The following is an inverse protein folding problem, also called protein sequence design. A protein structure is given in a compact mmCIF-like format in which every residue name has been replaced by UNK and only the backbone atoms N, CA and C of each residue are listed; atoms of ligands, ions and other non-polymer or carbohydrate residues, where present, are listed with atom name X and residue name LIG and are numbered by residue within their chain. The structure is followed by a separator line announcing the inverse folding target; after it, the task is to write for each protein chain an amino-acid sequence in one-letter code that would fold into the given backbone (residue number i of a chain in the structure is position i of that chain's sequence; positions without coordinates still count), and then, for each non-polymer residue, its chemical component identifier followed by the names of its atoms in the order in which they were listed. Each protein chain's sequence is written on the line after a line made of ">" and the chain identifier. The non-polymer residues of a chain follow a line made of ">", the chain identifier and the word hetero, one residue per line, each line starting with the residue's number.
data_IF_425743775046
#
_entry.id   IF_425743775046
#
_cell.length_a   1.000
_cell.length_b   1.000
_cell.length_c   1.000
_cell.angle_alpha   90.00
_cell.angle_beta   90.00
_cell.angle_gamma   90.00
#
_symmetry.space_group_name_H-M   'P 1'
#
loop_
_entity.id
_entity.type
_entity.pdbx_description
1 polymer ?
#
# COMPACT_ATOMS: atom_id res chain seq x y z
N UNK A 1 -0.92 10.04 9.22
CA UNK A 1 -1.59 9.37 7.71
C UNK A 1 -2.36 8.78 6.92
N UNK A 2 -3.41 9.29 6.73
CA UNK A 2 -4.73 7.92 6.09
C UNK A 2 -4.25 7.56 5.22
N UNK A 3 -4.69 6.64 4.29
CA UNK A 3 -4.97 5.85 3.19
C UNK A 3 -5.95 6.06 2.72
N UNK A 4 -6.47 6.30 1.54
CA UNK A 4 -7.65 5.81 0.74
C UNK A 4 -7.57 4.38 0.00
N UNK A 5 -8.60 3.64 -0.35
CA UNK A 5 -8.35 2.47 -0.86
C UNK A 5 -9.72 2.58 -2.11
N UNK A 6 -9.25 2.55 -3.00
CA UNK A 6 -10.86 2.67 -3.60
C UNK A 6 -10.68 1.50 -4.65
N UNK A 7 -11.99 0.88 -5.06
CA UNK A 7 -11.87 -0.32 -6.06
C UNK A 7 -13.27 -0.13 -7.00
N UNK A 8 -12.93 0.07 -7.90
CA UNK A 8 -13.91 -0.08 -9.57
C UNK A 8 -14.21 -1.33 -9.76
N UNK A 9 -14.78 -1.61 -10.55
CA UNK A 9 -15.63 -2.55 -11.73
C UNK A 9 -16.10 -2.16 -12.98
N UNK A 10 -15.79 -2.18 -13.75
CA UNK A 10 -16.15 -1.60 -15.07
C UNK A 10 -15.89 -2.59 -16.10
N UNK A 11 -16.18 -3.13 -17.07
CA UNK A 11 -16.23 -3.79 -18.10
C UNK A 11 -15.45 -5.32 -18.06
N UNK A 12 -15.69 -6.08 -16.90
CA UNK A 12 -14.68 -6.89 -16.69
C UNK A 12 -13.46 -6.60 -15.99
N UNK A 13 -13.09 -5.34 -15.84
CA UNK A 13 -11.90 -4.61 -15.31
C UNK A 13 -11.63 -4.54 -13.90
N UNK A 14 -10.89 -5.12 -13.06
CA UNK A 14 -10.83 -4.61 -12.15
C UNK A 14 -9.83 -3.82 -11.41
N UNK A 15 -10.20 -2.60 -10.69
CA UNK A 15 -9.28 -1.81 -10.40
C UNK A 15 -9.19 -1.53 -8.86
N UNK A 16 -8.11 -1.20 -8.40
CA UNK A 16 -7.91 -1.24 -6.98
C UNK A 16 -6.96 0.50 -6.88
N UNK A 17 -7.21 1.46 -6.72
CA UNK A 17 -6.53 2.71 -6.39
C UNK A 17 -6.07 3.02 -4.99
N UNK A 18 -4.90 2.99 -4.30
CA UNK A 18 -4.33 3.70 -3.08
C UNK A 18 -3.64 4.77 -2.85
N UNK A 19 -3.85 5.58 -2.52
CA UNK A 19 -3.64 7.39 -1.84
C UNK A 19 -4.15 7.60 -0.97
N UNK A 20 -3.46 8.76 -0.64
CA UNK A 20 -3.31 9.80 0.61
C UNK A 20 -5.13 10.28 0.68
N UNK A 21 -5.64 10.11 1.92
CA UNK A 21 -6.50 10.72 2.24
C UNK A 21 -6.20 12.09 2.80
N UNK A 22 -5.69 12.06 3.83
CA UNK A 22 -5.20 13.28 4.46
C UNK A 22 -3.51 12.70 5.59
N UNK A 23 -2.78 14.15 5.85
CA UNK A 23 -2.29 13.85 6.57
C UNK A 23 -2.50 14.10 8.03
N UNK A 24 -2.05 13.71 8.79
CA UNK A 24 -2.22 13.48 10.52
C UNK A 24 -2.38 12.25 10.81
N UNK A 25 -2.09 11.95 11.79
CA UNK A 25 -2.73 10.38 12.58
C UNK A 25 -2.68 10.20 13.81
N UNK A 26 -2.65 9.15 14.88
CA UNK A 26 -2.28 9.18 15.97
C UNK A 26 -1.16 9.46 16.46
N UNK A 27 -1.06 10.39 17.14
CA UNK A 27 0.15 10.97 17.65
C UNK A 27 1.09 11.67 16.61
N UNK A 28 0.29 12.45 15.44
CA UNK A 28 1.24 13.35 14.93
C UNK A 28 0.61 14.26 14.09
N UNK A 29 0.66 15.55 14.03
CA UNK A 29 0.05 16.70 13.17
C UNK A 29 0.00 16.54 11.74
N UNK A 30 -0.85 16.79 10.73
CA UNK A 30 -0.65 17.00 9.15
C UNK A 30 0.71 17.94 8.88
N UNK A 31 0.66 18.85 9.73
CA UNK A 31 2.32 19.73 9.49
C UNK A 31 3.62 18.92 10.01
N UNK A 32 3.21 18.33 10.89
CA UNK A 32 5.02 17.84 11.66
C UNK A 32 5.23 16.57 10.67
N UNK A 33 4.14 15.53 9.92
CA UNK A 33 3.87 14.58 9.35
C UNK A 33 4.69 15.20 7.73
N UNK A 34 4.16 16.20 7.49
CA UNK A 34 4.68 16.77 6.35
C UNK A 34 6.10 17.20 6.14
N UNK A 35 6.34 17.56 7.67
CA UNK A 35 8.47 18.26 7.53
C UNK A 35 8.21 16.58 7.39
N UNK A 36 8.53 15.58 8.37
CA UNK A 36 8.62 14.05 8.36
C UNK A 36 9.19 14.00 7.04
N UNK A 37 8.27 13.74 5.87
CA UNK A 37 8.21 13.44 4.65
C UNK A 37 9.43 14.49 3.89
N UNK A 38 9.36 15.50 4.35
CA UNK A 38 10.43 16.62 3.81
C UNK A 38 11.92 16.45 4.48
N UNK A 39 11.95 16.43 5.32
CA UNK A 39 13.57 15.97 5.99
C UNK A 39 13.74 14.58 6.02
N UNK A 40 12.55 13.31 5.87
CA UNK A 40 13.24 11.90 5.07
C UNK A 40 12.18 11.53 4.47
N UNK A 41 12.83 11.98 3.15
CA UNK A 41 11.88 11.64 2.06
C UNK A 41 12.14 9.95 1.64
N UNK A 42 10.65 9.44 1.41
CA UNK A 42 9.86 8.40 1.32
C UNK A 42 10.07 7.95 -0.52
N UNK A 43 10.79 6.69 -0.78
CA UNK A 43 10.40 6.44 -2.04
C UNK A 43 9.60 4.69 -1.68
N UNK A 44 8.13 4.69 -1.89
CA UNK A 44 8.06 3.63 -2.84
C UNK A 44 8.61 2.51 -3.21
N UNK A 45 9.40 1.54 -3.55
CA UNK A 45 10.10 0.30 -4.58
C UNK A 45 9.33 -0.44 -4.69
N UNK A 46 8.79 -1.16 -5.91
CA UNK A 46 8.03 -2.25 -5.97
C UNK A 46 9.02 -3.53 -5.51
N UNK A 47 10.16 -3.25 -6.06
CA UNK A 47 10.87 -4.63 -5.69
C UNK A 47 11.28 -4.97 -4.56
N UNK A 48 11.12 -4.11 -3.64
CA UNK A 48 11.08 -4.38 -2.35
C UNK A 48 9.70 -5.01 -1.77
N UNK A 49 8.97 -5.52 -2.55
CA UNK A 49 7.95 -6.05 -2.20
C UNK A 49 7.29 -7.34 -2.91
N UNK A 50 6.99 -8.15 -1.88
CA UNK A 50 6.66 -9.55 -2.38
C UNK A 50 5.06 -9.76 -3.05
N UNK A 51 4.91 -9.45 -3.74
CA UNK A 51 3.28 -9.55 -4.40
C UNK A 51 2.78 -11.08 -4.44
N UNK A 52 2.75 -12.00 -3.19
CA UNK A 52 2.61 -13.07 -2.83
C UNK A 52 1.53 -13.55 -1.55
N UNK A 53 0.76 -14.07 -1.91
CA UNK A 53 -0.62 -14.19 -0.41
C UNK A 53 -1.62 -15.34 -1.00
N UNK A 54 -2.36 -15.42 -0.07
CA UNK A 54 -3.06 -16.52 0.00
C UNK A 54 -4.91 -16.09 0.10
N UNK A 55 -5.48 -16.44 -0.96
CA UNK A 55 -6.96 -15.83 -0.57
C UNK A 55 -7.84 -16.87 -1.00
N UNK A 56 -9.52 -16.82 0.10
CA UNK A 56 -10.61 -17.93 -0.52
C UNK A 56 -11.51 -16.48 -0.70
N UNK A 57 -12.79 -17.16 -0.65
CA UNK A 57 -13.99 -16.64 -0.61
C UNK A 57 -14.64 -17.14 0.58
N UNK A 58 -15.16 -16.03 1.43
CA UNK A 58 -15.59 -16.16 2.75
C UNK A 58 -17.04 -15.34 2.77
N UNK A 59 -18.36 -15.60 2.64
CA UNK A 59 -19.47 -15.45 2.77
C UNK A 59 -19.48 -14.47 1.08
N UNK A 60 -19.15 -15.08 0.01
CA UNK A 60 -19.01 -14.19 -1.28
C UNK A 60 -17.90 -13.57 -1.27
N UNK A 61 -17.19 -13.21 -0.58
CA UNK A 61 -16.24 -11.98 -0.24
C UNK A 61 -14.82 -12.79 -0.87
N UNK A 62 -13.94 -12.08 -1.74
CA UNK A 62 -12.44 -12.31 -1.62
C UNK A 62 -12.24 -11.90 -0.53
N UNK A 63 -11.39 -12.96 0.38
CA UNK A 63 -10.11 -12.36 1.36
C UNK A 63 -9.42 -13.23 1.64
N UNK A 64 -8.08 -12.39 2.26
CA UNK A 64 -6.76 -12.74 2.32
C UNK A 64 -7.04 -13.96 3.70
N UNK A 65 -6.08 -15.14 3.61
CA UNK A 65 -6.56 -16.60 4.34
C UNK A 65 -5.48 -17.29 3.71
N UNK A 66 -4.62 -17.99 4.95
CA UNK A 66 -3.88 -18.87 5.16
C UNK A 66 -4.10 -20.77 4.80
N UNK A 67 -5.41 -20.74 4.68
CA UNK A 67 -6.15 -21.78 3.79
C UNK A 67 -6.36 -21.67 2.15
N UNK A 68 -6.44 -20.56 1.67
CA UNK A 68 -6.99 -20.03 0.42
C UNK A 68 -5.85 -20.60 -0.48
N UNK A 69 -6.34 -20.66 -1.92
CA UNK A 69 -5.29 -20.12 -2.90
C UNK A 69 -4.34 -19.59 -2.92
N UNK A 70 -3.03 -19.84 -3.52
CA UNK A 70 -1.89 -18.57 -3.54
C UNK A 70 -2.11 -17.96 -5.10
N UNK A 71 -2.48 -16.65 -4.82
CA UNK A 71 -2.18 -15.60 -5.61
C UNK A 71 -1.09 -14.26 -5.87
N UNK A 72 -0.52 -14.42 -6.74
CA UNK A 72 0.81 -13.87 -6.99
C UNK A 72 0.47 -12.49 -8.12
N UNK A 73 1.51 -11.50 -8.05
CA UNK A 73 1.64 -10.71 -8.55
C UNK A 73 3.08 -10.40 -9.21
N UNK A 74 3.08 -10.31 -10.85
CA UNK A 74 4.44 -9.69 -11.21
C UNK A 74 4.39 -8.54 -11.69
N UNK A 75 4.72 -7.70 -11.11
CA UNK A 75 5.01 -6.04 -11.56
C UNK A 75 6.03 -5.87 -11.94
N UNK A 76 6.44 -4.72 -13.08
CA UNK A 76 7.39 -4.09 -12.96
C UNK A 76 8.01 -3.35 -12.02
N UNK A 77 9.15 -3.48 -12.32
CA UNK A 77 10.40 -2.15 -11.44
C UNK A 77 9.06 -1.08 -11.15
N UNK A 78 8.81 -0.36 -10.22
CA UNK A 78 8.52 1.08 -10.25
C UNK A 78 8.70 1.84 -8.69
N UNK A 79 9.15 3.11 -9.05
CA UNK A 79 9.42 3.91 -7.76
C UNK A 79 8.68 4.95 -7.72
N UNK A 80 8.07 5.16 -6.28
CA UNK A 80 7.02 6.46 -6.18
C UNK A 80 7.34 7.22 -5.05
N UNK A 81 7.74 8.67 -4.73
CA UNK A 81 7.65 9.72 -3.87
C UNK A 81 6.36 9.24 -2.95
N UNK A 82 6.42 9.47 -1.77
CA UNK A 82 5.68 9.48 -1.10
C UNK A 82 5.26 11.17 -0.59
N UNK A 83 4.70 11.62 -1.47
CA UNK A 83 4.23 13.04 -1.43
C UNK A 83 2.81 13.46 -1.31
N UNK A 84 2.13 14.58 -1.08
CA UNK A 84 0.69 15.27 -0.98
C UNK A 84 0.24 13.95 -2.26
N UNK A 85 0.62 14.46 -3.36
CA UNK A 85 -0.26 13.85 -4.43
C UNK A 85 0.14 12.12 -4.89
N UNK A 86 0.83 11.64 -4.30
CA UNK A 86 0.74 10.15 -3.69
C UNK A 86 -0.51 9.50 -4.38
N UNK A 87 0.32 8.53 -5.70
CA UNK A 87 -1.48 7.58 -5.90
C UNK A 87 -0.52 6.52 -6.34
N UNK A 88 -1.14 5.39 -6.46
CA UNK A 88 -0.42 4.12 -7.05
C UNK A 88 -1.99 3.66 -7.38
N UNK A 89 -2.18 2.97 -8.66
CA UNK A 89 -3.07 1.98 -9.36
C UNK A 89 -2.63 0.77 -9.53
N UNK A 90 -3.51 -0.45 -9.74
CA UNK A 90 -3.31 -1.00 -9.96
C UNK A 90 -4.61 -1.69 -10.72
N UNK A 91 -4.58 -2.56 -11.89
CA UNK A 91 -5.56 -2.91 -12.62
C UNK A 91 -5.43 -3.83 -13.49
N UNK A 92 -6.90 -5.09 -13.60
CA UNK A 92 -6.23 -6.25 -14.39
C UNK A 92 -7.77 -6.39 -14.90
N UNK A 93 -7.80 -7.06 -16.53
CA UNK A 93 -9.06 -7.78 -16.73
C UNK A 93 -8.86 -9.00 -16.83
N UNK A 94 -10.11 -9.68 -16.74
CA UNK A 94 -10.12 -11.34 -16.51
C UNK A 94 -9.82 -11.81 -17.75
N UNK A 95 -9.28 -10.85 -18.72
CA UNK A 95 -9.10 -11.91 -20.29
C UNK A 95 -7.69 -11.49 -19.65
N UNK A 96 -7.32 -11.32 -18.98
CA UNK A 96 -5.44 -11.50 -18.58
C UNK A 96 -5.52 -12.09 -17.77
N UNK A 97 -6.27 -13.01 -17.32
CA UNK A 97 -6.47 -14.17 -16.24
C UNK A 97 -6.15 -15.14 -16.33
N UNK A 98 -5.36 -16.57 -16.45
CA UNK A 98 -5.07 -17.38 -17.12
C UNK A 98 -6.26 -18.98 -16.29
N UNK A 99 -6.35 -19.57 -16.87
CA UNK A 99 -6.99 -20.50 -16.29
C UNK A 99 -6.50 -21.31 -15.47
N UNK A 100 -5.34 -21.45 -15.20
CA UNK A 100 -4.24 -22.04 -14.62
C UNK A 100 -3.90 -21.17 -13.28
N UNK A 101 -4.51 -20.02 -12.96
CA UNK A 101 -4.39 -19.08 -12.00
C UNK A 101 -5.62 -19.61 -11.23
N UNK A 102 -6.70 -20.54 -12.11
CA UNK A 102 -8.00 -20.80 -11.07
C UNK A 102 -7.99 -21.53 -10.02
N UNK A 103 -8.09 -21.57 -8.95
CA UNK A 103 -7.57 -22.62 -7.53
C UNK A 103 -9.11 -22.99 -7.21
N UNK A 104 -9.36 -23.89 -5.86
CA UNK A 104 -10.57 -24.62 -5.12
C UNK A 104 -11.35 -23.45 -4.49
N UNK A 105 -10.69 -22.36 -4.28
CA UNK A 105 -11.64 -21.14 -3.77
C UNK A 105 -12.11 -20.28 -4.67
N UNK A 106 -11.22 -19.69 -5.61
CA UNK A 106 -10.98 -18.71 -6.14
C UNK A 106 -11.62 -19.58 -7.50
N UNK A 107 -12.64 -19.62 -7.92
CA UNK A 107 -13.13 -20.75 -9.01
C UNK A 107 -13.11 -19.88 -10.24
N UNK A 108 -13.24 -18.29 -10.34
CA UNK A 108 -13.23 -17.73 -11.72
C UNK A 108 -12.30 -16.91 -11.56
N UNK A 109 -12.33 -16.07 -13.08
CA UNK A 109 -11.49 -14.99 -13.25
C UNK A 109 -11.52 -14.01 -12.66
N UNK A 110 -12.81 -13.36 -12.41
CA UNK A 110 -13.81 -12.40 -11.38
C UNK A 110 -12.88 -12.59 -10.34
N UNK A 111 -12.75 -13.84 -9.72
CA UNK A 111 -12.38 -13.83 -8.10
C UNK A 111 -11.04 -13.54 -7.60
N UNK A 112 -10.29 -14.10 -9.12
CA UNK A 112 -8.67 -14.20 -9.17
C UNK A 112 -8.43 -12.69 -9.03
N UNK A 113 -9.26 -11.44 -10.15
CA UNK A 113 -9.00 -10.75 -10.26
C UNK A 113 -9.19 -9.70 -9.43
N UNK A 114 -10.38 -9.96 -8.52
CA UNK A 114 -10.68 -9.16 -7.18
C UNK A 114 -9.34 -9.60 -6.34
N UNK A 115 -8.82 -11.11 -6.31
CA UNK A 115 -7.80 -11.23 -4.85
C UNK A 115 -6.65 -10.95 -5.45
N UNK A 116 -6.00 -10.54 -6.72
CA UNK A 116 -4.90 -9.33 -7.39
C UNK A 116 -5.03 -8.40 -7.07
N UNK A 117 -6.25 -7.27 -6.94
CA UNK A 117 -6.42 -6.20 -6.53
C UNK A 117 -6.00 -5.77 -5.08
N UNK A 118 -6.86 -6.94 -4.06
CA UNK A 118 -6.51 -7.06 -2.19
C UNK A 118 -5.07 -7.09 -2.39
N UNK A 119 -4.88 -7.95 -3.11
CA UNK A 119 -3.13 -8.38 -2.75
C UNK A 119 -2.16 -7.59 -3.36
N UNK A 120 -2.61 -6.05 -3.96
CA UNK A 120 -1.58 -5.38 -4.45
C UNK A 120 -1.73 -4.33 -3.50
N UNK A 121 -3.48 -3.85 -3.20
CA UNK A 121 -3.42 -2.72 -2.34
C UNK A 121 -2.99 -3.14 -0.66
N UNK A 122 -2.96 -4.36 0.01
CA UNK A 122 -2.23 -5.06 1.53
C UNK A 122 -0.87 -4.65 1.37
N UNK A 123 -0.29 -5.03 0.58
CA UNK A 123 1.30 -4.95 0.19
C UNK A 123 1.33 -3.84 -0.04
N UNK A 124 1.10 -3.18 -0.84
CA UNK A 124 1.43 -1.37 -0.62
C UNK A 124 1.32 -1.12 0.58
N UNK A 125 -0.32 -0.58 1.13
CA UNK A 125 -0.83 -0.72 2.68
C UNK A 125 0.59 -1.01 3.53
N UNK A 126 1.10 -1.83 3.86
CA UNK A 126 1.75 -2.61 4.64
C UNK A 126 3.00 -2.02 4.00
N UNK A 127 4.23 -2.04 3.71
CA UNK A 127 4.89 -1.74 2.89
C UNK A 127 5.33 -0.12 3.04
N UNK A 128 4.06 1.01 3.05
CA UNK A 128 4.29 2.21 3.26
C UNK A 128 4.49 2.56 5.11
N UNK A 129 3.36 1.53 5.93
CA UNK A 129 2.91 1.46 7.24
C UNK A 129 4.38 1.60 7.47
N UNK A 130 5.47 0.72 6.77
CA UNK A 130 6.45 0.30 7.22
C UNK A 130 7.89 1.34 6.96
N UNK A 131 7.94 1.81 6.09
CA UNK A 131 8.51 2.92 5.47
C UNK A 131 8.22 4.31 6.12
N UNK A 132 7.07 4.55 6.69
CA UNK A 132 6.44 5.63 7.40
C UNK A 132 7.03 5.52 9.10
N UNK A 133 7.10 4.18 9.58
CA UNK A 133 7.62 3.72 10.98
C UNK A 133 8.72 4.01 11.10
N UNK A 134 9.88 3.77 9.75
CA UNK A 134 11.05 4.03 9.54
C UNK A 134 11.44 5.28 9.80
N UNK A 135 10.84 6.01 9.24
CA UNK A 135 10.92 7.41 9.03
C UNK A 135 10.26 7.96 10.40
N UNK A 136 9.74 7.96 11.04
CA UNK A 136 9.45 8.47 12.34
C UNK A 136 10.51 7.82 13.52
N UNK A 137 10.86 6.85 13.31
CA UNK A 137 11.92 6.65 14.44
C UNK A 137 13.57 7.80 13.62
N UNK A 138 13.50 7.63 12.77
CA UNK A 138 14.74 9.44 12.06
C UNK A 138 14.22 10.71 13.22
N UNK A 139 13.22 11.03 13.38
CA UNK A 139 12.61 12.13 13.69
C UNK A 139 13.51 11.90 15.19
N UNK A 140 14.03 12.46 15.09
CA UNK A 140 15.11 13.05 16.58
C UNK A 140 14.85 14.18 17.59
N UNK A 141 15.54 14.96 18.25
CA UNK A 141 15.76 16.25 19.40
C UNK A 141 16.95 16.59 18.20
N UNK A 142 17.64 16.15 17.44
CA UNK A 142 18.60 17.02 16.63
C UNK A 142 17.67 18.95 16.30
N UNK A 143 16.56 18.75 15.89
CA UNK A 143 16.00 20.40 15.44
C UNK A 143 15.96 21.50 16.85
N UNK A 144 15.80 20.85 18.13
CA UNK A 144 15.72 21.38 19.45
C UNK A 144 16.67 22.55 19.69
N UNK A 145 16.52 23.55 19.35
CA UNK A 145 17.22 24.35 19.54
C UNK A 145 17.63 24.51 21.11
N UNK A 146 18.89 24.48 21.91
CA UNK A 146 18.61 24.62 22.90
C UNK A 146 19.36 25.96 23.33
N UNK A 147 18.71 26.92 23.98
CA UNK A 147 19.28 28.62 24.08
C UNK A 147 21.03 28.18 25.35
N UNK A 148 21.57 29.09 24.09
CA UNK A 148 23.38 28.77 24.81
C UNK A 148 23.02 30.07 25.73
N UNK A 149 22.90 30.19 27.18
CA UNK A 149 23.33 30.74 28.23
C UNK A 149 24.52 31.60 28.25
N UNK A 150 25.07 32.84 27.43
CA UNK A 150 26.57 33.07 27.65
C UNK A 150 26.36 33.79 28.82
N UNK A 151 26.76 33.43 29.77
CA UNK A 151 26.86 34.36 31.27
C UNK A 151 28.35 35.29 30.82
N UNK A 152 28.38 36.77 30.19
CA UNK A 152 29.82 37.90 30.32
C UNK A 152 29.79 38.12 31.69
#
# INVERSE_FOLDING_TARGET
>A
MNLTITRGIENNKFTTLVAFKEFGGIGMTSEDEMALLQNYPIILTYGEITFSDKFKVVSGNVVQDSTGDTVTLILSERKTPLTQVFQVRYEVSTGQILDAELGTSLISKELVAQAKCILFENKVKERITSLLTIAKTKNNSFEINSPIDVVI
#
